data_IF_901178331728
#
_entry.id   IF_901178331728
#
_cell.length_a   1.000
_cell.length_b   1.000
_cell.length_c   1.000
_cell.angle_alpha   90.00
_cell.angle_beta   90.00
_cell.angle_gamma   90.00
#
_symmetry.space_group_name_H-M   'P 1'
#
loop_
_entity.id
_entity.type
_entity.pdbx_description
1 polymer ?
#
# COMPACT_ATOMS: atom_id res chain seq x y z
N UNK A 1 -3.56 3.91 17.39
CA UNK A 1 -4.86 4.11 17.82
C UNK A 1 -4.40 5.15 19.58
N UNK A 2 -3.98 4.62 20.40
CA UNK A 2 -3.78 4.94 21.71
C UNK A 2 -2.46 6.47 21.16
N UNK A 3 -1.74 6.14 20.30
CA UNK A 3 -1.09 7.21 19.59
C UNK A 3 -1.57 8.63 19.59
N UNK A 4 -2.89 8.41 19.65
CA UNK A 4 -4.19 9.66 18.99
C UNK A 4 -4.88 10.36 20.46
N UNK A 5 -4.78 9.74 21.79
CA UNK A 5 -5.43 9.97 22.69
C UNK A 5 -4.43 10.54 23.50
N UNK A 6 -5.09 11.49 24.90
CA UNK A 6 -3.99 12.15 26.11
C UNK A 6 -2.70 11.10 25.95
N UNK A 7 -1.76 11.61 26.24
CA UNK A 7 0.02 10.93 26.60
C UNK A 7 -0.51 9.80 27.87
N UNK A 8 -0.90 10.34 28.88
CA UNK A 8 -1.52 10.27 30.25
C UNK A 8 -2.67 9.05 30.00
N UNK A 9 -3.99 8.89 29.15
CA UNK A 9 -4.87 8.95 29.14
C UNK A 9 -4.52 7.33 28.54
N UNK A 10 -3.40 6.76 27.33
CA UNK A 10 -2.66 6.28 26.79
C UNK A 10 -2.19 5.40 27.60
N UNK A 11 -1.02 6.01 28.44
CA UNK A 11 -0.44 5.27 29.79
C UNK A 11 -1.77 4.50 30.73
N UNK A 12 -2.57 5.08 30.74
CA UNK A 12 -3.81 4.56 32.21
C UNK A 12 -4.29 3.14 31.37
N UNK A 13 -4.83 3.58 30.09
CA UNK A 13 -5.14 2.54 29.23
C UNK A 13 -3.80 1.27 28.95
N UNK A 14 -2.60 1.45 28.65
CA UNK A 14 -2.01 0.35 28.59
C UNK A 14 -1.84 -0.19 29.87
N UNK A 15 -1.77 0.05 31.02
CA UNK A 15 -1.31 0.05 32.44
C UNK A 15 -2.34 -1.17 33.15
N UNK A 16 -3.45 -0.92 32.57
CA UNK A 16 -5.15 -1.34 32.93
C UNK A 16 -5.30 -2.55 32.12
N UNK A 17 -5.14 -2.47 30.82
CA UNK A 17 -5.23 -3.64 29.70
C UNK A 17 -3.96 -4.24 30.01
N UNK A 18 -2.59 -4.29 30.40
CA UNK A 18 -1.67 -5.06 30.29
C UNK A 18 -0.98 -4.87 28.87
N UNK A 19 -0.90 -3.60 28.30
CA UNK A 19 -0.40 -3.29 26.97
C UNK A 19 0.95 -2.97 27.39
N UNK A 20 1.78 -3.98 27.00
CA UNK A 20 3.50 -3.79 26.84
C UNK A 20 3.90 -2.68 25.87
N UNK A 21 4.88 -2.32 26.08
CA UNK A 21 5.61 -1.52 25.77
C UNK A 21 5.93 -1.75 23.80
N UNK A 22 5.89 -1.36 22.93
CA UNK A 22 5.96 -1.56 21.78
C UNK A 22 7.18 -2.30 21.19
N UNK A 23 7.08 -3.52 20.54
CA UNK A 23 8.42 -3.81 20.64
C UNK A 23 9.01 -3.19 19.54
N UNK A 24 10.32 -3.16 19.51
CA UNK A 24 11.30 -2.44 18.62
C UNK A 24 11.66 -3.83 17.24
N UNK A 25 10.79 -3.75 16.10
CA UNK A 25 10.78 -4.92 15.06
C UNK A 25 12.01 -4.58 14.39
N UNK A 26 12.68 -5.69 14.05
CA UNK A 26 13.90 -5.56 12.90
C UNK A 26 13.23 -5.60 11.62
N UNK A 27 14.25 -5.38 10.64
CA UNK A 27 13.82 -4.28 9.46
C UNK A 27 13.47 -5.83 8.61
N UNK A 28 14.00 -6.66 9.00
CA UNK A 28 13.36 -8.54 8.03
C UNK A 28 12.56 -8.78 8.16
N UNK A 29 12.01 -8.37 9.69
CA UNK A 29 10.40 -8.70 9.86
C UNK A 29 9.01 -8.19 9.36
N UNK A 30 9.84 -7.17 8.93
CA UNK A 30 8.71 -6.06 8.39
C UNK A 30 8.54 -6.68 6.85
N UNK A 31 9.31 -7.00 6.27
CA UNK A 31 8.74 -7.68 4.62
C UNK A 31 7.89 -8.79 5.29
N UNK A 32 8.54 -10.00 5.70
CA UNK A 32 7.45 -10.92 6.01
C UNK A 32 6.22 -10.92 6.46
N UNK A 33 6.10 -10.12 7.40
CA UNK A 33 4.76 -9.42 8.47
C UNK A 33 3.63 -8.51 6.92
N UNK A 34 4.14 -7.98 6.25
CA UNK A 34 4.00 -7.18 5.45
C UNK A 34 3.03 -8.48 4.10
N UNK A 35 3.55 -9.66 3.49
CA UNK A 35 3.71 -10.92 3.18
C UNK A 35 2.08 -11.56 3.70
N UNK A 36 2.01 -11.37 4.92
CA UNK A 36 1.62 -12.12 5.73
C UNK A 36 0.04 -11.26 5.81
N UNK A 37 0.06 -10.46 6.46
CA UNK A 37 -1.43 -9.41 6.35
C UNK A 37 -1.93 -9.17 4.64
N UNK A 38 -1.68 -9.72 4.03
CA UNK A 38 -2.01 -9.73 2.79
C UNK A 38 -2.64 -8.08 2.83
N UNK A 39 -1.72 -7.49 2.28
CA UNK A 39 -1.69 -5.60 2.64
C UNK A 39 -2.12 -5.42 1.13
N UNK A 40 -2.96 -4.51 0.62
CA UNK A 40 -2.83 -3.67 -0.67
C UNK A 40 -2.12 -3.56 -1.64
N UNK A 41 -1.98 -4.09 -2.32
CA UNK A 41 -0.90 -3.46 -3.58
C UNK A 41 -0.28 -2.26 -3.74
N UNK A 42 -1.45 -0.87 -3.04
CA UNK A 42 -1.01 0.17 -3.15
C UNK A 42 -0.28 0.43 -1.94
N UNK A 43 0.30 -0.19 -1.03
CA UNK A 43 1.38 -0.51 0.43
C UNK A 43 2.43 -0.27 -0.32
N UNK A 44 2.51 -0.94 -1.72
CA UNK A 44 3.75 -1.35 -1.89
C UNK A 44 4.12 0.37 -2.39
N UNK A 45 3.79 0.77 -2.95
CA UNK A 45 3.90 2.05 -3.61
C UNK A 45 4.09 3.45 -2.13
N UNK A 46 3.00 3.46 -1.41
CA UNK A 46 3.63 3.69 -0.57
C UNK A 46 5.05 3.85 0.27
N UNK A 47 5.36 2.60 0.17
CA UNK A 47 6.87 2.17 0.61
C UNK A 47 7.88 2.92 -0.60
N UNK A 48 7.59 3.01 -1.72
CA UNK A 48 9.08 3.48 -2.85
C UNK A 48 8.19 5.07 -2.63
N UNK A 49 7.03 5.39 -2.50
CA UNK A 49 7.20 6.77 -2.29
C UNK A 49 7.81 7.92 -1.01
N UNK A 50 8.18 6.50 -0.25
CA UNK A 50 9.29 7.06 0.63
C UNK A 50 10.83 7.53 -0.08
N UNK A 51 10.91 7.34 -0.54
CA UNK A 51 12.24 7.42 -1.29
C UNK A 51 13.05 7.21 -0.27
N UNK A 52 13.50 5.82 0.40
CA UNK A 52 14.35 5.48 1.30
C UNK A 52 14.71 4.10 0.75
N UNK A 53 16.27 4.22 0.72
CA UNK A 53 16.47 2.77 0.07
C UNK A 53 16.70 1.63 0.35
N UNK A 54 16.58 1.45 1.73
CA UNK A 54 16.04 0.68 3.18
C UNK A 54 14.90 -0.21 2.89
N UNK A 55 13.75 0.80 2.72
CA UNK A 55 12.49 0.79 2.40
C UNK A 55 12.33 0.33 0.99
N UNK A 56 13.16 0.31 -0.15
CA UNK A 56 13.35 0.36 -1.20
C UNK A 56 13.55 -1.46 -1.66
N UNK A 57 14.62 -1.77 -0.85
CA UNK A 57 15.19 -2.94 -0.94
C UNK A 57 14.15 -4.03 -0.23
N UNK A 58 13.67 -3.88 0.71
CA UNK A 58 11.83 -4.44 0.81
C UNK A 58 11.21 -4.38 0.33
N UNK A 59 10.81 -3.26 -0.31
CA UNK A 59 9.79 -3.71 -1.75
C UNK A 59 10.22 -4.67 -2.54
N UNK A 60 11.62 -4.53 -3.25
CA UNK A 60 12.47 -5.41 -4.24
C UNK A 60 11.92 -6.99 -4.53
N UNK A 61 11.86 -6.99 -2.64
CA UNK A 61 11.79 -8.79 -3.37
C UNK A 61 10.45 -9.01 -2.67
N UNK A 62 9.34 -7.98 -2.85
CA UNK A 62 7.70 -8.51 -2.81
C UNK A 62 7.53 -8.66 -4.30
N UNK A 63 6.82 -10.17 -4.05
CA UNK A 63 6.22 -11.06 -5.25
C UNK A 63 5.51 -10.16 -6.09
N UNK A 64 4.64 -9.02 -5.66
CA UNK A 64 4.01 -7.96 -6.37
C UNK A 64 4.50 -7.33 -7.28
N UNK A 65 6.09 -6.80 -6.99
CA UNK A 65 6.32 -5.58 -7.46
C UNK A 65 7.09 -6.38 -8.91
N UNK A 66 7.01 -5.72 -10.13
CA UNK A 66 7.38 -6.25 -11.49
C UNK A 66 8.62 -5.82 -11.72
N UNK A 67 9.05 -7.00 -12.69
CA UNK A 67 10.62 -6.53 -13.34
C UNK A 67 10.99 -5.25 -13.41
N UNK A 68 9.78 -4.13 -14.12
CA UNK A 68 10.46 -3.05 -14.08
C UNK A 68 10.05 -1.84 -12.73
N UNK A 69 9.36 -2.16 -12.07
CA UNK A 69 9.78 -1.60 -11.01
C UNK A 69 10.76 -2.28 -9.75
N UNK A 70 11.20 -3.48 -9.96
CA UNK A 70 12.65 -3.98 -9.52
C UNK A 70 13.35 -2.32 -10.09
N UNK A 71 13.82 -2.84 -12.08
CA UNK A 71 14.90 -2.42 -12.32
C UNK A 71 14.65 -0.95 -12.10
N UNK A 72 13.81 0.04 -12.01
CA UNK A 72 13.49 1.37 -11.58
C UNK A 72 14.26 1.51 -10.09
N UNK A 73 14.16 0.60 -8.83
CA UNK A 73 14.82 0.35 -7.61
C UNK A 73 16.14 0.02 -8.22
N UNK A 74 16.82 -0.69 -8.73
CA UNK A 74 18.07 -1.02 -8.76
C UNK A 74 18.59 0.03 -9.60
N UNK A 75 18.12 0.95 -10.35
CA UNK A 75 18.49 2.63 -10.71
C UNK A 75 18.33 3.80 -10.45
N UNK A 76 17.92 3.70 -9.01
CA UNK A 76 18.02 4.40 -8.21
C UNK A 76 16.53 5.63 -8.22
N UNK A 77 15.47 5.00 -9.46
CA UNK A 77 14.96 5.69 -10.12
C UNK A 77 13.78 6.02 -8.18
N UNK A 78 13.79 7.48 -7.82
CA UNK A 78 13.12 7.64 -6.86
C UNK A 78 11.16 7.99 -7.15
N UNK A 79 10.30 7.17 -6.38
CA UNK A 79 8.52 6.84 -6.85
C UNK A 79 8.22 8.16 -6.01
N UNK A 80 8.58 9.07 -5.17
CA UNK A 80 8.09 9.78 -4.36
C UNK A 80 8.59 11.55 -4.69
N UNK A 81 9.27 12.19 -4.03
CA UNK A 81 8.95 13.62 -4.40
C UNK A 81 10.80 13.69 -4.14
N UNK A 82 11.43 12.82 -3.85
CA UNK A 82 12.97 12.96 -3.98
C UNK A 82 13.57 13.29 -5.25
N UNK A 83 14.56 13.95 -5.21
CA UNK A 83 15.22 14.92 -6.68
C UNK A 83 16.45 13.76 -6.97
N UNK A 84 16.91 13.37 -8.02
CA UNK A 84 17.91 12.67 -8.42
C UNK A 84 17.82 11.17 -8.45
N UNK A 85 19.21 10.25 -8.49
CA UNK A 85 19.11 8.93 -8.06
C UNK A 85 19.04 8.77 -6.68
N UNK A 86 18.70 7.85 -6.24
CA UNK A 86 18.09 7.18 -4.60
C UNK A 86 19.73 6.00 -4.72
N UNK A 87 20.61 6.25 -3.57
CA UNK A 87 21.22 5.17 -3.16
C UNK A 87 20.55 3.72 -3.58
N UNK A 88 21.50 2.82 -4.06
CA UNK A 88 20.58 1.68 -4.08
C UNK A 88 21.24 0.37 -2.83
N UNK A 89 20.87 -0.41 -1.93
CA UNK A 89 21.03 -1.13 -1.28
C UNK A 89 21.27 -2.20 -2.22
N UNK A 90 22.80 -3.00 -2.69
CA UNK A 90 22.61 -4.37 -3.07
C UNK A 90 22.84 -4.87 -2.33
N UNK A 91 22.94 -5.16 -1.04
CA UNK A 91 23.28 -6.07 -0.09
C UNK A 91 21.69 -6.35 0.40
N UNK A 92 21.42 -7.54 1.02
CA UNK A 92 20.69 -8.58 1.52
C UNK A 92 21.32 -9.60 2.65
N UNK A 93 20.19 -9.21 3.72
CA UNK A 93 20.48 -10.62 4.82
C UNK A 93 19.72 -11.38 4.78
N UNK A 94 19.51 -11.99 3.54
CA UNK A 94 19.29 -13.80 3.17
C UNK A 94 20.21 -14.02 1.58
N UNK A 95 20.92 -14.97 2.00
CA UNK A 95 21.90 -15.73 1.24
C UNK A 95 21.48 -16.06 0.26
N UNK A 96 22.33 -15.58 -0.90
CA UNK A 96 22.29 -15.47 -1.88
C UNK A 96 21.31 -14.77 -2.94
N UNK A 97 20.96 -13.85 -2.14
CA UNK A 97 20.05 -12.71 -2.46
C UNK A 97 20.89 -11.69 -3.34
N UNK A 98 20.43 -11.72 -5.00
CA UNK A 98 21.30 -10.79 -5.89
C UNK A 98 20.00 -9.40 -6.24
N UNK A 99 20.91 -8.56 -6.47
CA UNK A 99 19.69 -7.17 -6.65
C UNK A 99 20.18 -6.72 -7.73
N UNK A 100 20.44 -7.65 -9.28
CA UNK A 100 20.63 -7.31 -10.83
C UNK A 100 19.08 -6.54 -10.84
N UNK A 101 20.32 -5.67 -12.01
CA UNK A 101 18.97 -5.62 -12.94
C UNK A 101 17.99 -6.48 -13.81
N UNK A 102 16.58 -6.19 -13.31
CA UNK A 102 16.26 -7.64 -14.47
C UNK A 102 15.64 -6.82 -15.69
N UNK A 103 16.23 -8.15 -16.76
CA UNK A 103 15.59 -7.71 -18.12
C UNK A 103 14.29 -7.90 -18.54
N UNK A 104 14.13 -6.95 -19.05
CA UNK A 104 12.91 -6.42 -19.39
C UNK A 104 12.85 -6.99 -20.95
N UNK A 105 11.40 -7.92 -21.00
CA UNK A 105 11.54 -8.79 -22.65
C UNK A 105 10.10 -7.35 -22.77
N UNK A 106 10.72 -7.09 -24.03
CA UNK A 106 10.32 -5.60 -24.65
C UNK A 106 9.69 -6.53 -26.28
N UNK A 107 8.49 -5.95 -26.52
CA UNK A 107 8.22 -6.76 -27.62
C UNK A 107 9.04 -6.19 -28.47
N UNK A 108 8.84 -7.14 -30.13
CA UNK A 108 9.66 -6.28 -31.12
C UNK A 108 8.87 -5.27 -31.93
N UNK A 109 7.67 -5.33 -31.40
CA UNK A 109 7.00 -3.83 -32.10
C UNK A 109 7.14 -2.70 -30.56
N UNK A 110 7.78 -2.93 -30.44
CA UNK A 110 8.11 -1.92 -28.80
C UNK A 110 7.35 -1.98 -27.80
N UNK A 111 7.59 -0.98 -26.67
CA UNK A 111 6.58 -1.04 -25.89
C UNK A 111 5.10 -0.64 -26.05
N UNK A 112 4.54 0.34 -26.55
CA UNK A 112 3.14 0.19 -27.09
C UNK A 112 2.70 -0.73 -28.27
N UNK A 113 3.48 -0.73 -29.18
CA UNK A 113 3.07 -1.69 -30.13
C UNK A 113 3.26 -2.85 -29.61
N UNK A 114 3.51 -4.01 -28.53
CA UNK A 114 3.52 -4.64 -27.55
C UNK A 114 2.19 -4.58 -26.74
N UNK A 115 1.65 -3.46 -26.39
CA UNK A 115 0.44 -3.49 -25.61
C UNK A 115 -1.18 -3.28 -26.71
N UNK A 116 -0.63 -2.49 -27.67
CA UNK A 116 -1.53 -2.69 -28.87
C UNK A 116 -2.04 -4.26 -29.62
N UNK A 117 -1.13 -5.17 -29.49
CA UNK A 117 -1.04 -6.10 -30.03
C UNK A 117 -1.59 -7.30 -29.08
N UNK A 118 -1.95 -6.97 -28.05
CA UNK A 118 -1.80 -8.03 -26.72
C UNK A 118 -3.44 -8.20 -27.16
N UNK A 119 -3.75 -9.71 -27.49
CA UNK A 119 -5.31 -10.62 -27.85
C UNK A 119 -5.64 -11.28 -26.29
N UNK A 120 -4.52 -11.32 -25.15
CA UNK A 120 -5.20 -12.32 -24.12
C UNK A 120 -4.44 -11.49 -22.97
N UNK A 121 -5.06 -12.13 -21.60
CA UNK A 121 -4.20 -11.88 -20.37
C UNK A 121 -2.74 -11.70 -20.53
N UNK A 122 -2.02 -12.99 -20.83
CA UNK A 122 -0.93 -13.71 -20.22
C UNK A 122 -0.66 -12.40 -21.57
N UNK A 123 -0.54 -12.15 -22.81
CA UNK A 123 0.59 -11.08 -23.72
C UNK A 123 0.12 -10.07 -23.13
N UNK A 124 -0.81 -9.37 -22.22
CA UNK A 124 -1.07 -8.35 -21.90
C UNK A 124 -0.16 -8.00 -20.71
N UNK A 125 -0.26 -8.92 -19.53
CA UNK A 125 0.45 -9.10 -18.48
C UNK A 125 2.25 -9.05 -19.55
N UNK A 126 2.77 -9.88 -20.13
CA UNK A 126 3.97 -9.36 -20.50
C UNK A 126 4.47 -8.67 -21.62
N UNK A 127 3.47 -7.79 -21.69
CA UNK A 127 3.58 -6.30 -22.38
C UNK A 127 3.48 -4.93 -21.50
N UNK A 128 2.86 -5.54 -20.64
CA UNK A 128 2.57 -4.45 -19.29
C UNK A 128 4.13 -4.52 -18.57
N UNK A 129 4.45 -5.94 -18.32
CA UNK A 129 5.34 -5.71 -17.24
C UNK A 129 7.15 -5.05 -17.69
N UNK A 130 6.87 -5.02 -19.30
CA UNK A 130 8.09 -3.64 -19.98
C UNK A 130 7.69 -2.50 -19.27
N UNK A 131 6.60 -1.71 -19.22
CA UNK A 131 6.66 -0.54 -18.85
C UNK A 131 7.35 0.09 -17.40
N UNK A 132 8.09 0.81 -17.34
CA UNK A 132 8.66 1.44 -16.32
C UNK A 132 8.00 2.77 -15.60
N UNK A 133 8.42 3.23 -14.49
CA UNK A 133 7.90 4.50 -14.19
C UNK A 133 8.14 5.80 -15.55
N UNK A 134 9.26 5.58 -16.23
CA UNK A 134 9.71 6.52 -17.34
C UNK A 134 8.71 6.63 -18.27
N UNK A 135 8.42 5.75 -18.41
CA UNK A 135 7.42 5.10 -20.03
C UNK A 135 5.72 5.42 -19.75
N UNK A 136 5.48 5.99 -18.57
CA UNK A 136 3.92 6.45 -18.23
C UNK A 136 3.21 7.15 -19.41
N UNK A 137 4.25 8.75 -19.43
CA UNK A 137 3.69 9.90 -20.93
C UNK A 137 3.90 8.95 -21.82
N UNK A 138 4.19 7.94 -22.69
CA UNK A 138 4.31 7.49 -23.83
C UNK A 138 3.29 6.48 -23.52
N UNK A 139 2.78 5.56 -22.63
CA UNK A 139 1.28 5.05 -22.49
C UNK A 139 0.11 6.13 -22.45
N UNK A 140 0.24 6.57 -21.49
CA UNK A 140 -1.04 7.68 -21.85
C UNK A 140 -1.39 8.34 -22.80
N UNK A 141 0.04 8.95 -23.64
CA UNK A 141 -0.25 9.61 -24.96
C UNK A 141 -0.76 8.22 -26.03
N UNK A 142 -0.63 7.07 -26.16
CA UNK A 142 -0.77 6.25 -26.92
C UNK A 142 -2.29 6.24 -26.48
N UNK A 143 -2.73 5.75 -25.75
CA UNK A 143 -4.05 5.56 -25.51
C UNK A 143 -4.93 6.28 -25.67
N UNK A 144 -4.55 8.03 -25.70
CA UNK A 144 -5.22 8.98 -26.30
C UNK A 144 -5.48 9.00 -27.52
N UNK A 145 -4.44 8.93 -28.42
CA UNK A 145 -4.60 8.95 -29.35
C UNK A 145 -5.44 7.74 -30.08
N UNK A 146 -4.87 6.63 -29.40
CA UNK A 146 -6.08 4.90 -30.01
C UNK A 146 -5.81 4.21 -29.00
N UNK A 147 -7.33 4.18 -28.28
CA UNK A 147 -7.63 3.07 -26.71
C UNK A 147 -6.74 2.22 -26.75
N UNK A 148 -6.01 1.83 -26.16
CA UNK A 148 -5.37 0.52 -26.03
C UNK A 148 -6.78 -0.82 -25.66
N UNK A 149 -6.38 -1.72 -26.20
CA UNK A 149 -6.81 -3.27 -25.93
C UNK A 149 -7.03 -3.33 -24.55
N UNK A 150 -8.46 -3.71 -24.24
CA UNK A 150 -9.44 -3.89 -22.46
C UNK A 150 -8.00 -4.69 -21.93
N UNK A 151 -7.87 -6.03 -22.15
CA UNK A 151 -6.94 -6.25 -21.46
C UNK A 151 -5.46 -5.94 -21.01
N UNK A 152 -4.92 -5.04 -21.68
CA UNK A 152 -3.76 -4.15 -21.32
C UNK A 152 -3.98 -2.83 -20.85
N UNK A 153 -5.37 -2.39 -20.79
CA UNK A 153 -5.80 -1.30 -19.87
C UNK A 153 -6.05 -1.75 -18.95
N UNK A 154 -6.88 -2.92 -19.01
CA UNK A 154 -7.39 -3.56 -17.08
C UNK A 154 -5.61 -4.17 -16.49
N UNK A 155 -4.93 -4.54 -17.84
CA UNK A 155 -3.48 -4.93 -16.43
C UNK A 155 -2.55 -3.68 -16.26
N UNK A 156 -2.37 -2.36 -16.96
CA UNK A 156 -1.60 -1.22 -16.38
C UNK A 156 -2.58 -0.68 -15.51
N UNK A 157 -4.16 -0.61 -15.42
CA UNK A 157 -4.75 0.21 -14.12
C UNK A 157 -4.69 -0.61 -12.53
N UNK A 158 -4.29 -2.10 -12.94
CA UNK A 158 -4.49 -2.67 -11.83
C UNK A 158 -2.60 -2.41 -11.09
N UNK A 159 -1.48 -2.25 -12.04
CA UNK A 159 -0.29 -1.82 -11.58
C UNK A 159 -0.03 -0.73 -10.24
N UNK A 160 0.54 -1.03 -9.33
CA UNK A 160 0.43 0.07 -8.63
C UNK A 160 1.09 1.15 -8.93
N UNK A 161 2.47 1.23 -9.67
CA UNK A 161 2.91 2.62 -10.00
C UNK A 161 2.22 3.23 -11.28
N UNK A 162 0.88 2.67 -11.86
CA UNK A 162 -0.08 3.31 -12.75
C UNK A 162 -0.37 5.02 -12.31
N UNK A 163 0.02 5.89 -12.42
CA UNK A 163 -0.31 6.99 -12.54
C UNK A 163 -2.05 7.31 -11.96
N UNK A 164 -2.15 8.09 -11.25
CA UNK A 164 -3.77 8.17 -11.02
C UNK A 164 -5.10 8.94 -12.02
N UNK A 165 -4.01 9.44 -13.09
CA UNK A 165 -4.59 10.36 -13.99
C UNK A 165 -4.55 9.28 -15.35
N UNK A 166 -3.46 8.48 -15.17
CA UNK A 166 -3.43 7.50 -16.47
C UNK A 166 -4.21 6.69 -16.33
N UNK A 167 -4.45 6.12 -14.60
CA UNK A 167 -5.83 4.96 -14.66
C UNK A 167 -7.11 5.73 -14.62
N UNK A 168 -7.66 6.64 -14.61
CA UNK A 168 -8.60 7.82 -14.77
C UNK A 168 -8.79 7.27 -16.68
N UNK A 169 -7.76 7.33 -16.99
CA UNK A 169 -8.34 7.44 -18.51
C UNK A 169 -8.98 5.92 -18.83
N UNK A 170 -8.09 5.41 -18.08
CA UNK A 170 -8.44 3.67 -18.47
C UNK A 170 -10.16 3.17 -18.21
N UNK A 171 -10.87 3.87 -17.23
CA UNK A 171 -12.16 3.72 -16.87
C UNK A 171 -12.49 4.82 -15.63
N UNK A 172 -13.95 4.97 -15.67
CA UNK A 172 -14.33 5.59 -14.05
C UNK A 172 -15.60 4.73 -13.79
N UNK A 173 -16.20 4.06 -14.01
CA UNK A 173 -17.44 3.15 -14.29
C UNK A 173 -17.46 2.73 -12.82
N UNK A 174 -18.76 2.50 -11.87
CA UNK A 174 -18.24 1.56 -10.50
C UNK A 174 -18.05 0.41 -10.59
N UNK A 175 -18.20 -0.61 -11.66
CA UNK A 175 -17.39 -1.92 -11.93
C UNK A 175 -15.97 -1.61 -11.85
N UNK A 176 -15.55 -0.69 -13.05
CA UNK A 176 -13.73 -0.63 -12.93
C UNK A 176 -13.20 -0.25 -11.43
N UNK A 177 -13.97 0.90 -10.58
CA UNK A 177 -13.37 1.10 -9.22
C UNK A 177 -13.51 -0.20 -8.74
N UNK A 178 -14.50 -0.65 -8.52
CA UNK A 178 -14.62 -1.98 -7.67
C UNK A 178 -14.10 -3.33 -7.96
N UNK A 179 -13.15 -3.20 -9.50
CA UNK A 179 -12.15 -4.24 -9.62
C UNK A 179 -10.97 -3.88 -9.12
N UNK A 180 -10.53 -2.41 -9.20
CA UNK A 180 -9.48 -1.49 -8.54
C UNK A 180 -9.04 -2.11 -6.88
N UNK A 181 -10.46 -1.76 -6.42
CA UNK A 181 -10.64 -2.24 -5.04
C UNK A 181 -10.17 -3.67 -4.96
N UNK A 182 -10.72 -4.51 -5.23
CA UNK A 182 -10.22 -5.83 -5.25
C UNK A 182 -8.99 -6.51 -5.28
N UNK A 183 -8.00 -5.92 -6.71
CA UNK A 183 -7.06 -5.65 -6.87
C UNK A 183 -5.95 -5.67 -5.73
N UNK A 184 -6.24 -4.51 -4.74
CA UNK A 184 -5.53 -4.27 -3.85
C UNK A 184 -5.05 -2.92 -4.42
N UNK A 185 -6.00 -1.80 -5.16
CA UNK A 185 -5.48 -0.51 -5.42
C UNK A 185 -6.42 0.26 -5.08
N UNK A 186 -5.29 1.02 -4.23
CA UNK A 186 -6.60 1.86 -3.29
C UNK A 186 -5.66 3.12 -3.60
N UNK A 187 -6.47 4.45 -3.13
CA UNK A 187 -6.13 5.88 -4.07
C UNK A 187 -5.17 6.35 -3.06
N UNK A 188 -5.68 6.38 -1.25
CA UNK A 188 -4.65 6.42 0.14
C UNK A 188 -5.20 5.95 0.96
N UNK A 189 -4.05 6.36 2.07
CA UNK A 189 -4.26 5.51 3.17
C UNK A 189 -5.44 5.86 3.90
N UNK A 190 -6.38 7.07 3.89
CA UNK A 190 -7.44 7.37 4.67
C UNK A 190 -8.60 6.43 3.79
N UNK A 191 -8.60 6.77 2.46
CA UNK A 191 -9.76 5.34 1.84
C UNK A 191 -9.59 4.00 2.55
N UNK A 192 -8.15 3.81 2.63
CA UNK A 192 -8.12 2.44 3.03
C UNK A 192 -8.52 1.83 4.42
N UNK A 193 -8.04 3.30 5.81
CA UNK A 193 -8.34 3.28 6.75
C UNK A 193 -10.14 3.49 7.11
N UNK A 194 -10.64 3.80 6.18
CA UNK A 194 -12.27 4.03 6.13
C UNK A 194 -12.86 3.16 5.69
N UNK A 195 -12.70 2.50 4.36
CA UNK A 195 -13.52 1.53 3.10
C UNK A 195 -12.85 0.21 3.22
N UNK A 196 -12.01 -0.19 4.26
CA UNK A 196 -11.11 -1.87 4.16
C UNK A 196 -11.27 -2.72 5.66
N UNK A 197 -11.51 -3.74 5.22
CA UNK A 197 -11.86 -4.64 6.89
C UNK A 197 -10.77 -5.92 6.50
N UNK A 198 -11.01 -6.88 7.57
CA UNK A 198 -10.93 -6.42 8.93
C UNK A 198 -10.30 -5.38 9.53
N UNK A 199 -10.63 -4.97 10.55
CA UNK A 199 -10.48 -3.58 11.42
C UNK A 199 -9.01 -4.08 11.81
N UNK A 200 -8.55 -5.06 12.51
CA UNK A 200 -7.47 -5.89 12.85
C UNK A 200 -6.33 -5.68 11.69
N UNK A 201 -6.74 -5.89 10.26
CA UNK A 201 -5.86 -5.84 9.44
C UNK A 201 -5.14 -5.02 8.91
N UNK A 202 -6.14 -4.09 8.96
CA UNK A 202 -6.25 -2.75 8.64
C UNK A 202 -5.19 -2.04 9.39
N UNK A 203 -4.85 -2.15 10.69
CA UNK A 203 -4.54 -1.21 11.58
C UNK A 203 -3.36 -2.07 12.00
N UNK A 204 -3.24 -3.45 11.89
CA UNK A 204 -1.77 -4.02 11.33
C UNK A 204 -0.85 -3.53 10.89
N UNK A 205 -1.42 -3.38 9.43
CA UNK A 205 -0.50 -2.76 7.86
C UNK A 205 -0.39 -0.89 8.66
N UNK A 206 -1.11 -0.46 9.40
CA UNK A 206 -0.69 0.74 9.48
C UNK A 206 -0.19 0.92 10.29
N UNK A 207 0.30 -0.01 11.38
CA UNK A 207 0.82 -0.27 12.51
C UNK A 207 2.41 0.15 11.82
N UNK A 208 2.39 -0.81 10.59
CA UNK A 208 3.62 -1.23 9.97
C UNK A 208 4.27 -0.04 9.56
N UNK A 209 3.15 0.57 9.15
CA UNK A 209 3.13 1.94 7.80
C UNK A 209 4.14 3.18 9.09
N UNK A 210 4.08 2.89 10.43
CA UNK A 210 4.78 3.82 10.82
C UNK A 210 6.24 4.29 10.87
N UNK A 211 6.71 3.00 10.41
CA UNK A 211 8.09 3.22 10.05
C UNK A 211 8.53 3.25 8.53
N UNK A 212 7.28 2.48 7.74
CA UNK A 212 7.87 2.06 6.45
C UNK A 212 7.27 3.00 5.37
N UNK A 213 5.81 3.76 5.79
CA UNK A 213 5.19 4.84 4.95
C UNK A 213 4.90 6.03 5.81
N UNK A 214 5.47 6.36 6.68
CA UNK A 214 4.94 7.05 7.66
C UNK A 214 4.07 9.01 7.50
N UNK A 215 3.77 9.25 6.00
CA UNK A 215 3.55 10.09 5.58
C UNK A 215 2.10 9.51 5.33
N UNK A 216 1.97 8.65 5.16
CA UNK A 216 0.62 7.59 4.64
C UNK A 216 -0.39 7.29 5.88
N UNK A 217 0.49 6.26 7.05
CA UNK A 217 0.63 6.39 8.04
C UNK A 217 -0.21 7.66 8.99
N UNK A 218 0.50 8.23 8.16
CA UNK A 218 -0.44 9.60 9.28
C UNK A 218 -1.97 10.55 8.69
N UNK A 219 -1.88 10.29 7.48
CA UNK A 219 -2.94 10.49 6.84
C UNK A 219 -4.08 9.68 7.00
N UNK A 220 -3.92 8.41 7.14
CA UNK A 220 -5.02 7.52 8.53
C UNK A 220 -4.91 7.72 9.88
N UNK A 221 -4.03 8.05 10.29
CA UNK A 221 -4.12 8.46 11.47
C UNK A 221 -4.72 10.13 11.91
N UNK A 222 -5.03 10.45 11.24
CA UNK A 222 -5.80 11.97 10.89
C UNK A 222 -7.62 12.05 10.51
N UNK A 223 -7.36 10.84 9.83
CA UNK A 223 -8.80 10.45 10.05
C UNK A 223 -9.10 9.78 11.15
N UNK A 224 -9.01 8.91 12.03
CA UNK A 224 -8.72 8.12 12.93
C UNK A 224 -9.12 9.08 14.63
N UNK A 225 -8.04 9.83 14.15
CA UNK A 225 -7.52 10.21 15.37
C UNK A 225 -9.05 11.08 16.49
N UNK A 226 -9.20 12.01 15.04
CA UNK A 226 -10.61 13.02 16.26
C UNK A 226 -11.84 11.60 16.42
N UNK A 227 -12.28 10.44 15.83
CA UNK A 227 -12.65 9.79 16.07
C UNK A 227 -12.78 9.38 17.40
N UNK A 228 -10.87 8.43 17.72
CA UNK A 228 -10.88 7.42 18.63
C UNK A 228 -10.72 9.26 19.34
N UNK A 229 -10.38 9.99 19.75
CA UNK A 229 -10.55 10.95 21.04
C UNK A 229 -11.92 10.75 21.41
N UNK A 230 -13.24 11.15 20.50
CA UNK A 230 -14.65 11.12 20.76
C UNK A 230 -14.66 10.12 21.55
N UNK A 231 -14.72 9.46 20.37
CA UNK A 231 -15.66 7.42 20.66
C UNK A 231 -14.98 6.54 22.28
N UNK A 232 -13.24 6.89 22.47
CA UNK A 232 -12.86 6.39 23.28
C UNK A 232 -12.40 7.03 24.38
N UNK A 233 -11.32 8.04 23.51
CA UNK A 233 -11.30 9.28 24.92
C UNK A 233 -10.45 8.48 26.12
N UNK A 234 -10.92 9.10 27.00
CA UNK A 234 -10.32 8.53 28.50
C UNK A 234 -11.36 7.16 28.91
N UNK A 235 -12.09 6.90 28.29
CA UNK A 235 -13.46 5.96 28.80
C UNK A 235 -12.47 4.14 29.04
N UNK A 236 -12.08 4.12 29.62
CA UNK A 236 -11.13 2.56 30.01
C UNK A 236 -12.44 1.57 29.57
N UNK A 237 -13.58 1.74 29.37
CA UNK A 237 -14.62 0.26 29.04
C UNK A 237 -14.84 0.41 27.73
N UNK A 238 -14.63 1.40 26.90
CA UNK A 238 -14.55 1.63 25.43
C UNK A 238 -13.87 1.12 25.10
N UNK A 239 -12.16 1.31 25.52
CA UNK A 239 -10.94 0.57 25.19
C UNK A 239 -10.86 -1.18 25.54
N UNK A 240 -11.67 -1.16 26.42
CA UNK A 240 -11.82 -2.64 27.34
C UNK A 240 -12.36 -3.51 25.78
N UNK A 241 -13.92 -2.79 25.60
CA UNK A 241 -14.36 -3.71 24.18
C UNK A 241 -13.91 -3.26 22.91
N UNK A 242 -13.06 -2.62 22.72
CA UNK A 242 -11.89 -2.46 21.62
C UNK A 242 -11.15 -3.81 21.52
N UNK A 243 -10.57 -3.78 22.64
CA UNK A 243 -9.19 -4.99 22.64
C UNK A 243 -10.01 -6.50 22.99
N UNK A 244 -11.27 -6.51 23.14
CA UNK A 244 -12.13 -7.52 23.34
C UNK A 244 -12.78 -7.91 21.79
N UNK A 245 -13.10 -7.05 21.13
CA UNK A 245 -13.76 -6.72 19.46
C UNK A 245 -12.63 -7.35 19.05
N UNK A 246 -11.85 -6.58 18.77
CA UNK A 246 -10.64 -6.41 17.92
C UNK A 246 -10.61 -7.68 17.08
N UNK A 247 -10.24 -8.48 17.88
CA UNK A 247 -9.67 -10.13 17.04
C UNK A 247 -10.58 -10.60 15.80
N UNK A 248 -11.95 -10.07 16.40
CA UNK A 248 -12.99 -10.93 15.47
C UNK A 248 -14.40 -9.59 14.84
N UNK A 249 -13.31 -8.08 14.69
CA UNK A 249 -14.16 -7.75 14.15
C UNK A 249 -13.95 -7.29 12.61
N UNK A 250 -15.10 -7.87 11.78
CA UNK A 250 -15.04 -8.08 10.37
C UNK A 250 -15.27 -6.63 9.44
N UNK A 251 -15.82 -5.88 10.58
CA UNK A 251 -16.11 -4.36 9.73
C UNK A 251 -14.65 -3.48 9.81
N UNK A 252 -15.05 -1.87 9.10
CA UNK A 252 -13.77 -1.10 9.18
C UNK A 252 -12.94 -0.62 10.53
N UNK A 253 -12.08 0.04 10.50
CA UNK A 253 -11.58 0.71 11.63
C UNK A 253 -12.36 1.49 12.24
N UNK A 254 -12.97 2.59 11.22
CA UNK A 254 -14.14 3.49 11.86
C UNK A 254 -15.29 2.87 12.31
N UNK A 255 -15.80 1.77 12.04
CA UNK A 255 -17.22 0.91 12.40
C UNK A 255 -16.40 0.53 13.71
N UNK A 256 -15.24 -0.12 13.88
CA UNK A 256 -14.71 -0.46 15.16
C UNK A 256 -14.97 0.22 16.12
N UNK A 257 -14.67 1.39 15.97
CA UNK A 257 -14.02 2.93 17.29
C UNK A 257 -15.64 3.18 17.35
N UNK A 258 -16.46 3.60 16.29
CA UNK A 258 -17.76 3.74 16.87
C UNK A 258 -18.53 2.54 17.43
N UNK A 259 -18.33 1.48 17.14
CA UNK A 259 -19.02 0.12 18.12
C UNK A 259 -18.91 0.32 19.12
N UNK A 260 -17.48 0.56 19.82
CA UNK A 260 -16.90 0.41 21.05
C UNK A 260 -17.32 1.74 22.34
N UNK A 261 -17.37 2.97 21.46
CA UNK A 261 -17.43 3.97 22.07
C UNK A 261 -19.54 3.82 22.29
N UNK A 262 -20.44 3.44 21.53
CA UNK A 262 -21.44 2.91 21.76
C UNK A 262 -21.72 2.37 22.82
N UNK A 263 -21.46 0.36 22.94
CA UNK A 263 -21.23 -0.03 24.22
C UNK A 263 -20.66 -0.32 25.22
N UNK A 264 -19.75 1.29 25.49
CA UNK A 264 -19.18 1.71 26.69
C UNK A 264 -19.96 3.01 27.02
N UNK A 265 -21.24 3.09 26.43
CA UNK A 265 -21.98 4.58 26.73
C UNK A 265 -23.08 4.14 27.23
N UNK A 266 -23.52 2.60 27.14
CA UNK A 266 -25.18 1.94 28.04
C UNK A 266 -24.70 1.28 29.91
#
# INVERSE_FOLDING_TARGET
MLSSVDPADAATVRRRLGIGEPEVERAGWWAWRLLQLRAPRSVLLWMLERDDPATNALAYHHPNVTDAIRRDIVRGVPFGTARGPLPVVRTCVTPGCVHDEPRLVVSPFGLVGGLRRARSMATARAAAGAVGKADWPEVAEADRVEPLPGYARWVLSTRVDCPPEVRAQFGSHPKFTHRLKRAGIVADAREYADHWGPARSVLDVLRLGTALFPARAREAAELLGPLVRRELGANLDAWAALARVLPTFSGTPTELVRTCGEVASV
#
